data_IF_950499926522
#
_entry.id   IF_950499926522
#
_cell.length_a   1.000
_cell.length_b   1.000
_cell.length_c   1.000
_cell.angle_alpha   90.00
_cell.angle_beta   90.00
_cell.angle_gamma   90.00
#
_symmetry.space_group_name_H-M   'P 1'
#
loop_
_entity.id
_entity.type
_entity.pdbx_description
1 polymer ?
#
# COMPACT_ATOMS: atom_id res chain seq x y z
N UNK A 1 6.97 -4.18 -34.69
CA UNK A 1 8.21 -3.41 -33.57
C UNK A 1 7.46 -2.96 -32.58
N UNK A 2 6.54 -1.34 -32.53
CA UNK A 2 5.96 -0.59 -31.69
C UNK A 2 4.96 -1.56 -31.21
N UNK A 3 4.17 -2.91 -31.21
CA UNK A 3 3.64 -3.29 -30.22
C UNK A 3 4.29 -3.81 -29.06
N UNK A 4 5.67 -4.72 -29.25
CA UNK A 4 6.55 -5.27 -28.59
C UNK A 4 7.56 -3.89 -27.18
N UNK A 5 7.46 -3.09 -28.13
CA UNK A 5 7.76 -1.57 -27.13
C UNK A 5 6.80 -1.24 -26.29
N UNK A 6 5.00 -1.18 -26.71
CA UNK A 6 4.34 -0.59 -25.79
C UNK A 6 3.90 -1.66 -24.19
N UNK A 7 4.19 -3.61 -24.51
CA UNK A 7 4.17 -4.43 -23.80
C UNK A 7 5.20 -4.13 -22.74
N UNK A 8 6.36 -3.68 -23.23
CA UNK A 8 8.06 -3.35 -22.73
C UNK A 8 7.41 -2.39 -21.58
N UNK A 9 7.12 -1.08 -21.98
CA UNK A 9 6.71 0.11 -21.34
C UNK A 9 5.77 -0.55 -19.84
N UNK A 10 4.75 -0.97 -20.61
CA UNK A 10 3.62 -1.62 -19.65
C UNK A 10 4.45 -2.81 -18.25
N UNK A 11 5.00 -3.24 -18.87
CA UNK A 11 5.77 -4.56 -17.87
C UNK A 11 6.50 -3.37 -16.74
N UNK A 12 7.60 -2.56 -17.46
CA UNK A 12 8.43 -1.53 -16.52
C UNK A 12 8.16 -0.87 -15.86
N UNK A 13 6.67 -0.21 -15.60
CA UNK A 13 5.79 0.31 -15.23
C UNK A 13 5.45 -0.36 -13.70
N UNK A 14 4.87 -1.58 -14.30
CA UNK A 14 4.20 -2.69 -13.01
C UNK A 14 5.41 -2.80 -12.07
N UNK A 15 6.72 -3.42 -13.24
CA UNK A 15 7.40 -3.83 -12.06
C UNK A 15 8.16 -2.47 -11.27
N UNK A 16 8.09 -1.67 -11.81
CA UNK A 16 8.30 -0.17 -11.05
C UNK A 16 7.56 -0.10 -9.53
N UNK A 17 6.18 0.08 -9.96
CA UNK A 17 5.20 0.21 -8.60
C UNK A 17 5.61 -1.30 -7.75
N UNK A 18 5.57 -2.63 -8.22
CA UNK A 18 5.78 -3.76 -7.32
C UNK A 18 7.03 -3.89 -6.69
N UNK A 19 8.21 -3.00 -7.00
CA UNK A 19 9.70 -3.04 -6.25
C UNK A 19 9.41 -1.74 -5.63
N UNK A 20 8.74 -0.66 -5.77
CA UNK A 20 7.95 1.03 -4.75
C UNK A 20 7.31 0.13 -3.83
N UNK A 21 6.30 -0.91 -4.00
CA UNK A 21 5.33 -1.23 -3.24
C UNK A 21 6.00 -2.04 -1.92
N UNK A 22 7.11 -2.81 -1.78
CA UNK A 22 8.03 -4.26 -1.16
C UNK A 22 9.12 -2.91 -0.43
N UNK A 23 9.58 -1.88 -1.30
CA UNK A 23 10.15 -0.46 -0.06
C UNK A 23 9.87 0.26 0.31
N UNK A 24 8.09 0.51 0.29
CA UNK A 24 7.19 0.92 1.20
C UNK A 24 6.88 -0.06 2.57
N UNK A 25 6.91 -0.98 2.11
CA UNK A 25 6.15 -2.36 2.95
C UNK A 25 7.46 -1.78 4.06
N UNK A 26 8.70 -2.34 4.02
CA UNK A 26 9.76 -2.26 4.19
C UNK A 26 9.83 -1.52 5.32
N UNK A 27 9.47 -0.11 4.46
CA UNK A 27 10.12 0.97 5.21
C UNK A 27 8.64 1.47 6.49
N UNK A 28 7.79 1.33 6.04
CA UNK A 28 6.58 1.71 7.29
C UNK A 28 6.65 0.50 8.37
N UNK A 29 7.17 -0.93 8.23
CA UNK A 29 7.00 -2.26 9.20
C UNK A 29 6.05 -2.41 9.48
N UNK A 30 5.86 -2.88 10.92
CA UNK A 30 5.15 -3.29 11.55
C UNK A 30 3.86 -2.63 11.97
N UNK A 31 2.54 -2.56 11.49
CA UNK A 31 1.37 -1.60 11.85
C UNK A 31 1.45 -1.65 13.44
N UNK A 32 1.60 -2.24 14.32
CA UNK A 32 0.97 -2.35 15.91
C UNK A 32 2.12 -0.89 16.03
N UNK A 33 3.03 -0.39 15.71
CA UNK A 33 3.43 0.37 16.03
C UNK A 33 3.63 1.70 15.85
N UNK A 34 3.19 2.14 14.39
CA UNK A 34 2.47 3.28 13.80
C UNK A 34 1.09 3.61 13.68
N UNK A 35 0.28 2.90 13.71
CA UNK A 35 -1.19 2.76 13.65
C UNK A 35 -1.75 2.48 14.75
N UNK A 36 -2.84 3.88 14.84
CA UNK A 36 -3.09 4.41 16.34
C UNK A 36 -4.16 3.23 16.82
N UNK A 37 -3.74 2.50 18.29
CA UNK A 37 -4.46 1.77 18.95
C UNK A 37 -5.76 1.84 19.31
N UNK A 38 -6.94 3.18 19.51
CA UNK A 38 -7.75 3.36 19.69
C UNK A 38 -8.70 3.37 18.44
N UNK A 39 -8.19 3.71 16.98
CA UNK A 39 -8.58 3.54 15.61
C UNK A 39 -9.08 2.38 15.62
N UNK A 40 -7.43 1.16 15.98
CA UNK A 40 -8.09 -0.16 15.50
C UNK A 40 -8.97 -0.96 16.15
N UNK A 41 -8.49 -0.26 18.00
CA UNK A 41 -9.96 -0.75 18.70
C UNK A 41 -11.45 -0.64 17.85
N UNK A 42 -11.70 0.44 17.34
CA UNK A 42 -12.91 0.82 16.89
C UNK A 42 -13.33 0.51 15.61
N UNK A 43 -12.62 0.15 15.26
CA UNK A 43 -12.11 -0.42 13.37
C UNK A 43 -12.76 -1.82 14.05
N UNK A 44 -11.92 -2.59 14.64
CA UNK A 44 -12.64 -3.85 15.36
C UNK A 44 -13.55 -4.23 16.17
N UNK A 45 -13.82 -3.44 16.97
CA UNK A 45 -15.62 -3.29 17.04
C UNK A 45 -16.47 -2.89 15.96
N UNK A 46 -16.04 -2.24 15.10
CA UNK A 46 -17.22 -2.03 13.80
C UNK A 46 -17.45 -3.44 12.68
N UNK A 47 -16.64 -3.81 12.56
CA UNK A 47 -16.22 -5.33 11.92
C UNK A 47 -16.32 -6.33 12.63
N UNK A 48 -16.09 -6.55 13.69
CA UNK A 48 -16.56 -7.38 14.64
C UNK A 48 -17.30 -7.67 15.76
N UNK A 49 -18.08 -6.27 15.89
CA UNK A 49 -19.05 -5.86 17.04
C UNK A 49 -18.52 -5.90 17.86
N UNK A 50 -19.85 -5.52 18.85
CA UNK A 50 -19.47 -5.56 20.55
C UNK A 50 -19.27 -6.82 21.14
N UNK A 51 -18.12 -7.30 21.25
CA UNK A 51 -17.82 -8.22 22.14
C UNK A 51 -16.23 -8.66 22.43
N UNK A 52 -15.75 -9.60 22.86
CA UNK A 52 -14.30 -9.55 23.05
C UNK A 52 -13.87 -9.85 21.99
N UNK A 53 -13.02 -8.95 21.11
CA UNK A 53 -12.19 -9.33 20.32
C UNK A 53 -10.94 -9.89 20.22
N UNK A 54 -10.68 -11.47 19.70
CA UNK A 54 -9.27 -12.14 19.88
C UNK A 54 -8.29 -11.52 19.09
N UNK A 55 -6.70 -11.40 19.55
CA UNK A 55 -5.91 -10.97 18.96
C UNK A 55 -5.59 -11.71 17.22
N UNK A 56 -6.20 -12.39 17.10
CA UNK A 56 -6.02 -12.87 16.20
C UNK A 56 -7.19 -11.94 14.89
N UNK A 57 -8.24 -11.63 15.19
CA UNK A 57 -8.79 -10.28 14.55
C UNK A 57 -8.29 -9.54 14.51
N UNK A 58 -7.93 -8.88 15.53
CA UNK A 58 -6.50 -7.82 15.34
C UNK A 58 -5.33 -8.00 14.68
N UNK A 59 -4.75 -8.83 14.72
CA UNK A 59 -3.76 -9.18 13.64
C UNK A 59 -4.09 -8.93 12.21
N UNK A 60 -5.59 -9.31 11.85
CA UNK A 60 -5.84 -9.67 10.66
C UNK A 60 -5.94 -8.39 10.14
N UNK A 61 -6.83 -7.04 11.01
CA UNK A 61 -7.05 -5.90 10.94
C UNK A 61 -5.73 -4.96 10.71
N UNK A 62 -5.20 -5.26 11.30
CA UNK A 62 -3.67 -4.68 11.14
C UNK A 62 -2.78 -5.04 9.68
N UNK A 63 -2.81 -5.92 9.71
CA UNK A 63 -2.56 -6.93 7.99
C UNK A 63 -2.70 -6.07 6.98
N UNK A 64 -4.56 -5.77 7.11
CA UNK A 64 -5.30 -5.34 5.84
C UNK A 64 -5.15 -3.33 6.15
N UNK A 65 -4.61 -3.01 7.57
CA UNK A 65 -4.35 -1.72 7.19
C UNK A 65 -3.11 -1.14 6.58
N UNK A 66 -2.07 -2.38 7.28
CA UNK A 66 -0.69 -2.26 6.26
C UNK A 66 -0.95 -2.43 4.93
N UNK A 67 -1.44 -3.32 4.53
CA UNK A 67 -1.47 -3.36 2.84
C UNK A 67 -2.26 -2.44 2.61
N UNK A 68 -3.42 -1.98 3.06
CA UNK A 68 -3.92 -0.57 2.27
C UNK A 68 -3.34 0.65 2.16
N UNK A 69 -2.44 0.65 3.49
CA UNK A 69 -1.34 2.05 3.45
C UNK A 69 -0.64 2.04 2.76
N UNK A 70 0.22 0.50 2.62
CA UNK A 70 1.22 0.36 1.68
C UNK A 70 0.78 0.84 0.21
N UNK A 71 0.06 0.45 -0.79
CA UNK A 71 -0.38 0.84 -1.43
C UNK A 71 -1.51 1.71 -1.88
N UNK A 72 -1.33 2.52 -0.83
CA UNK A 72 -1.96 3.75 -1.22
C UNK A 72 -0.65 4.82 -1.00
N UNK A 73 0.04 4.74 -0.21
CA UNK A 73 1.75 5.46 -0.60
C UNK A 73 2.50 4.94 -1.89
N UNK A 74 2.69 3.92 -2.06
CA UNK A 74 2.83 3.81 -3.55
C UNK A 74 2.23 4.29 -4.57
N UNK A 75 0.61 4.45 -4.75
CA UNK A 75 -0.14 4.96 -5.81
C UNK A 75 0.75 6.52 -5.38
N UNK A 76 0.58 7.46 -4.69
CA UNK A 76 0.98 8.54 -4.65
C UNK A 76 2.34 8.90 -4.82
N UNK A 77 3.59 8.18 -4.84
CA UNK A 77 4.65 7.98 -4.88
C UNK A 77 4.94 7.43 -6.43
N UNK A 78 4.23 6.76 -7.15
CA UNK A 78 3.97 6.10 -8.21
C UNK A 78 3.78 7.23 -9.28
N UNK A 79 2.30 7.78 -9.07
CA UNK A 79 1.70 8.96 -9.65
C UNK A 79 2.44 10.28 -9.32
N UNK A 80 3.32 10.75 -8.60
CA UNK A 80 4.03 11.76 -8.10
C UNK A 80 5.37 11.55 -9.40
N UNK A 81 6.17 10.43 -9.14
CA UNK A 81 7.27 10.12 -10.24
C UNK A 81 6.97 9.79 -11.59
N UNK A 82 5.35 10.16 -12.08
CA UNK A 82 5.47 9.80 -13.69
C UNK A 82 5.10 11.06 -14.07
N UNK A 83 4.63 11.83 -13.36
CA UNK A 83 4.10 13.23 -13.27
C UNK A 83 5.28 14.15 -13.79
N UNK A 84 6.08 13.81 -12.81
CA UNK A 84 7.71 14.43 -12.54
C UNK A 84 8.40 13.66 -14.42
N UNK A 85 8.51 12.77 -14.46
CA UNK A 85 9.29 12.09 -16.15
C UNK A 85 8.21 12.95 -16.82
N UNK A 86 6.82 13.09 -17.19
CA UNK A 86 5.99 13.35 -18.09
C UNK A 86 6.34 14.77 -18.60
N UNK A 87 6.70 15.62 -16.82
CA UNK A 87 7.35 16.96 -17.06
C UNK A 87 8.72 17.02 -17.53
N UNK A 88 9.30 16.59 -17.38
CA UNK A 88 10.77 16.20 -17.97
C UNK A 88 11.02 16.18 -19.59
N UNK A 89 10.03 15.37 -20.17
CA UNK A 89 9.69 14.91 -21.40
C UNK A 89 9.27 16.19 -22.55
N UNK A 90 8.30 17.18 -21.49
CA UNK A 90 7.91 17.89 -22.50
C UNK A 90 9.05 18.82 -22.75
#
# INVERSE_FOLDING_TARGET
MVAITKVVRRISKTLFFILTSVIVARLTGSPERWFNHDLAVRMATFFYGNGEIGADNFYTLYFYVSVATVFTLTAIIYVSTMTLIRIKRK
#
